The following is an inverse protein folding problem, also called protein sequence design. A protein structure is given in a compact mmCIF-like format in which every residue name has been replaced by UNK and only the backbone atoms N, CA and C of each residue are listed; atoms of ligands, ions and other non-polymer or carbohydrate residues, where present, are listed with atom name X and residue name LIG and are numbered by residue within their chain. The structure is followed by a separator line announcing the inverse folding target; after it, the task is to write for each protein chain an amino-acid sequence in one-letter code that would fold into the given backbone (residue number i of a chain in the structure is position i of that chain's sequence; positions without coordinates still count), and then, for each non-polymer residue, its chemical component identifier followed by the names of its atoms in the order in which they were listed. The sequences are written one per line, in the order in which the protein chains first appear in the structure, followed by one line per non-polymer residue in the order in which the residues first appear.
data_IF_059750015446
#
_entry.id   IF_059750015446
#
_cell.length_a   1.000
_cell.length_b   1.000
_cell.length_c   1.000
_cell.angle_alpha   90.00
_cell.angle_beta   90.00
_cell.angle_gamma   90.00
#
_symmetry.space_group_name_H-M   'P 1'
#
loop_
_entity.id
_entity.type
_entity.pdbx_description
1 polymer ?
#
# COMPACT_ATOMS: atom_id res chain seq x y z
N UNK A 1 -2.51 -25.93 1.72
CA UNK A 1 -3.55 -25.59 1.76
C UNK A 1 -3.64 -25.28 0.27
N UNK A 2 -4.09 -26.17 -0.67
CA UNK A 2 -4.13 -25.96 -2.02
C UNK A 2 -6.02 -25.50 -1.93
N UNK A 3 -6.71 -24.47 -2.66
CA UNK A 3 -7.98 -23.98 -2.92
C UNK A 3 -8.43 -23.62 -4.11
N UNK A 4 -8.38 -24.21 -5.08
CA UNK A 4 -9.48 -23.93 -6.60
C UNK A 4 -10.18 -22.61 -6.72
N UNK A 5 -8.86 -21.87 -8.23
CA UNK A 5 -9.70 -20.81 -8.73
C UNK A 5 -10.13 -21.51 -9.77
N UNK A 6 -11.07 -22.59 -9.95
CA UNK A 6 -11.62 -23.45 -11.39
C UNK A 6 -13.14 -23.48 -11.11
N UNK A 7 -13.75 -22.77 -10.18
CA UNK A 7 -15.20 -23.30 -10.15
C UNK A 7 -16.40 -21.43 -10.81
N UNK A 8 -15.71 -21.04 -11.88
CA UNK A 8 -17.22 -20.20 -12.26
C UNK A 8 -17.32 -20.21 -13.80
N UNK A 9 -17.04 -21.50 -14.40
CA UNK A 9 -17.58 -21.70 -15.61
C UNK A 9 -18.44 -22.70 -15.57
N UNK A 10 -18.43 -23.57 -14.58
CA UNK A 10 -19.37 -24.48 -14.44
C UNK A 10 -21.21 -24.43 -13.97
N UNK A 11 -21.72 -23.16 -13.37
CA UNK A 11 -22.73 -22.78 -13.16
C UNK A 11 -23.67 -22.03 -14.05
N UNK A 12 -23.25 -21.55 -15.52
CA UNK A 12 -24.05 -21.05 -16.21
C UNK A 12 -24.63 -21.52 -17.16
N UNK A 13 -24.79 -23.23 -16.77
CA UNK A 13 -25.50 -24.42 -17.70
C UNK A 13 -26.78 -25.04 -16.91
N UNK A 14 -26.49 -23.97 -15.52
CA UNK A 14 -28.03 -24.82 -14.59
C UNK A 14 -28.88 -23.87 -14.10
N UNK A 15 -29.32 -22.89 -15.15
CA UNK A 15 -30.50 -21.83 -14.93
C UNK A 15 -31.42 -21.89 -15.66
N UNK A 16 -31.53 -22.89 -16.97
CA UNK A 16 -32.61 -22.89 -18.17
C UNK A 16 -33.68 -23.94 -17.32
N UNK A 17 -33.65 -24.79 -15.97
CA UNK A 17 -34.42 -25.62 -15.79
C UNK A 17 -35.19 -25.34 -15.23
N UNK A 18 -36.17 -24.18 -14.76
CA UNK A 18 -37.21 -23.94 -14.35
C UNK A 18 -38.48 -23.72 -15.00
N UNK A 19 -38.64 -24.37 -15.62
CA UNK A 19 -40.31 -24.01 -16.48
C UNK A 19 -40.93 -25.66 -16.27
N UNK A 20 -42.12 -25.18 -15.00
CA UNK A 20 -43.74 -25.80 -15.39
C UNK A 20 -43.65 -27.42 -14.95
N UNK A 21 -43.78 -27.81 -13.89
CA UNK A 21 -45.30 -28.89 -13.23
C UNK A 21 -46.22 -29.02 -13.91
N UNK A 22 -46.67 -30.10 -14.46
CA UNK A 22 -47.90 -30.73 -15.31
C UNK A 22 -48.02 -30.24 -16.75
N UNK A 23 -47.02 -30.23 -17.48
CA UNK A 23 -46.94 -30.68 -19.09
C UNK A 23 -46.09 -31.92 -19.12
N UNK A 24 -45.99 -32.34 -20.76
CA UNK A 24 -45.30 -32.96 -21.79
C UNK A 24 -43.76 -32.26 -21.65
N UNK A 25 -42.90 -32.13 -21.42
CA UNK A 25 -41.68 -32.00 -21.33
C UNK A 25 -41.75 -31.23 -22.89
N UNK A 26 -41.37 -29.66 -22.51
CA UNK A 26 -41.20 -29.75 -23.99
C UNK A 26 -39.87 -29.75 -24.78
N UNK A 27 -40.15 -29.90 -26.07
CA UNK A 27 -40.16 -30.95 -26.78
C UNK A 27 -38.38 -29.96 -27.27
N UNK A 28 -37.25 -30.77 -27.13
CA UNK A 28 -35.90 -30.10 -27.08
C UNK A 28 -35.85 -29.57 -28.70
N UNK A 29 -35.44 -28.85 -29.68
CA UNK A 29 -35.08 -28.69 -30.04
C UNK A 29 -34.95 -29.68 -31.07
N UNK A 30 -33.90 -30.53 -30.71
CA UNK A 30 -33.93 -31.94 -31.62
C UNK A 30 -34.76 -32.96 -31.76
N UNK A 31 -36.33 -32.96 -30.74
CA UNK A 31 -36.79 -33.68 -30.81
C UNK A 31 -38.10 -33.27 -31.74
N UNK A 32 -38.06 -31.43 -31.99
CA UNK A 32 -39.17 -31.05 -32.28
C UNK A 32 -38.75 -31.66 -34.22
N UNK A 33 -37.36 -31.78 -34.71
CA UNK A 33 -36.82 -32.02 -35.74
C UNK A 33 -37.66 -33.26 -35.89
N UNK A 34 -36.86 -34.08 -34.55
CA UNK A 34 -37.66 -35.92 -35.02
C UNK A 34 -39.07 -36.18 -35.14
N UNK A 35 -39.78 -35.28 -35.01
CA UNK A 35 -41.45 -35.11 -34.20
C UNK A 35 -41.45 -34.84 -36.01
N UNK A 36 -41.18 -33.14 -36.81
CA UNK A 36 -41.23 -33.20 -37.45
C UNK A 36 -40.94 -34.01 -38.67
N UNK A 37 -40.64 -34.96 -39.14
CA UNK A 37 -40.26 -35.98 -39.61
C UNK A 37 -40.55 -37.35 -39.32
N UNK A 38 -41.66 -37.23 -38.46
CA UNK A 38 -42.50 -38.73 -37.83
C UNK A 38 -42.40 -39.74 -37.51
N UNK A 39 -40.92 -39.57 -37.02
CA UNK A 39 -40.29 -40.73 -36.73
C UNK A 39 -39.66 -41.80 -37.89
N UNK A 40 -39.17 -40.94 -39.31
CA UNK A 40 -38.58 -40.95 -39.85
C UNK A 40 -36.81 -40.61 -39.60
N UNK A 41 -36.17 -41.53 -39.55
CA UNK A 41 -34.65 -41.17 -39.04
C UNK A 41 -33.93 -40.60 -39.74
N UNK A 42 -34.25 -39.42 -40.12
CA UNK A 42 -33.20 -38.64 -40.13
C UNK A 42 -31.85 -37.98 -39.84
N UNK A 43 -31.39 -38.61 -38.68
CA UNK A 43 -30.24 -38.57 -37.50
C UNK A 43 -29.18 -39.49 -38.65
N UNK A 44 -29.68 -40.22 -39.78
CA UNK A 44 -28.64 -41.07 -40.50
C UNK A 44 -28.44 -40.35 -41.32
N UNK A 45 -29.33 -40.36 -42.17
CA UNK A 45 -29.26 -39.02 -43.70
C UNK A 45 -28.98 -37.63 -42.91
N UNK A 46 -26.98 -38.08 -42.85
CA UNK A 46 -26.72 -36.34 -43.29
C UNK A 46 -26.82 -36.69 -44.68
N UNK A 47 -27.45 -35.92 -45.37
CA UNK A 47 -27.35 -34.68 -46.44
C UNK A 47 -26.09 -34.98 -47.04
N UNK A 48 -26.13 -34.88 -48.71
CA UNK A 48 -24.64 -35.38 -48.82
C UNK A 48 -24.04 -34.26 -48.93
N UNK A 49 -24.89 -32.84 -49.09
CA UNK A 49 -24.60 -31.80 -48.67
C UNK A 49 -23.84 -31.30 -47.09
N UNK A 50 -24.36 -31.92 -46.32
CA UNK A 50 -23.92 -32.30 -44.54
C UNK A 50 -22.36 -32.81 -44.57
N UNK A 51 -22.76 -33.99 -45.22
CA UNK A 51 -21.05 -35.02 -44.98
C UNK A 51 -19.89 -34.20 -45.64
N UNK A 52 -20.87 -33.70 -46.59
CA UNK A 52 -19.23 -32.49 -47.66
C UNK A 52 -18.79 -31.28 -47.02
N UNK A 53 -19.42 -30.88 -46.68
CA UNK A 53 -19.29 -29.80 -45.81
C UNK A 53 -18.66 -29.94 -43.97
N UNK A 54 -19.15 -31.10 -43.60
CA UNK A 54 -18.32 -31.58 -42.31
C UNK A 54 -16.51 -31.91 -42.79
N UNK A 55 -16.65 -32.27 -44.41
CA UNK A 55 -15.09 -32.86 -45.26
C UNK A 55 -14.44 -31.39 -45.04
N UNK A 56 -15.13 -30.39 -45.44
CA UNK A 56 -14.82 -29.07 -45.78
C UNK A 56 -14.15 -28.05 -45.03
N UNK A 57 -14.23 -28.58 -43.68
CA UNK A 57 -13.25 -27.96 -42.59
C UNK A 57 -11.74 -28.78 -42.31
N UNK A 58 -10.36 -28.15 -42.72
CA UNK A 58 -9.47 -28.89 -42.53
C UNK A 58 -9.49 -29.33 -40.88
N UNK A 59 -9.33 -31.11 -40.79
CA UNK A 59 -8.71 -31.14 -39.80
C UNK A 59 -7.52 -31.18 -39.07
N UNK A 60 -6.98 -30.42 -38.23
CA UNK A 60 -5.44 -30.37 -38.19
C UNK A 60 -4.71 -31.97 -37.85
N UNK A 61 -3.76 -32.08 -38.91
CA UNK A 61 -3.26 -33.76 -38.64
C UNK A 61 -2.58 -34.02 -37.56
N UNK A 62 -2.08 -35.29 -37.42
CA UNK A 62 -1.87 -35.52 -35.83
C UNK A 62 -0.42 -35.50 -35.54
N UNK A 63 0.19 -34.42 -36.83
CA UNK A 63 1.72 -34.12 -36.65
C UNK A 63 1.18 -32.74 -36.07
N UNK A 64 0.51 -31.83 -37.40
CA UNK A 64 0.43 -30.27 -36.77
C UNK A 64 -0.52 -30.07 -35.20
N UNK A 65 -1.08 -31.19 -34.86
CA UNK A 65 -1.59 -30.78 -32.91
C UNK A 65 0.09 -31.85 -32.11
N UNK A 66 0.73 -32.86 -32.54
CA UNK A 66 1.73 -33.30 -31.86
C UNK A 66 2.66 -31.80 -32.06
N UNK A 67 2.85 -30.73 -32.42
CA UNK A 67 4.02 -29.55 -33.09
C UNK A 67 3.11 -28.12 -32.30
N UNK A 68 1.66 -28.04 -32.18
CA UNK A 68 1.01 -27.43 -31.13
C UNK A 68 1.44 -27.56 -29.76
N UNK A 69 1.15 -28.45 -29.09
CA UNK A 69 1.81 -29.05 -28.32
C UNK A 69 2.55 -28.93 -27.85
N UNK A 70 3.83 -29.53 -28.78
CA UNK A 70 5.60 -28.85 -28.11
C UNK A 70 5.31 -27.70 -28.51
N UNK A 71 4.87 -26.50 -28.85
CA UNK A 71 4.98 -25.49 -28.99
C UNK A 71 4.30 -24.82 -27.95
N UNK A 72 3.37 -25.17 -27.12
CA UNK A 72 2.19 -25.05 -25.74
C UNK A 72 3.62 -25.56 -24.39
N UNK A 73 3.67 -26.74 -24.82
CA UNK A 73 4.72 -27.10 -23.61
C UNK A 73 5.98 -26.40 -22.99
N UNK A 74 6.59 -26.38 -24.11
CA UNK A 74 7.73 -25.27 -24.86
C UNK A 74 7.25 -23.79 -24.20
N UNK A 75 6.27 -23.29 -23.79
CA UNK A 75 5.64 -21.64 -23.84
C UNK A 75 5.58 -21.83 -21.67
N UNK A 76 4.70 -22.73 -21.42
CA UNK A 76 4.61 -23.19 -20.35
C UNK A 76 5.40 -23.36 -19.60
N UNK A 77 6.90 -24.29 -19.86
CA UNK A 77 8.17 -24.34 -19.58
C UNK A 77 8.68 -23.37 -19.32
N UNK A 78 8.79 -22.20 -20.41
CA UNK A 78 9.20 -20.91 -19.71
C UNK A 78 8.66 -20.08 -19.05
N UNK A 79 7.49 -19.90 -18.99
CA UNK A 79 6.90 -19.18 -17.91
C UNK A 79 6.60 -19.61 -16.70
N UNK A 80 6.80 -21.20 -16.41
CA UNK A 80 7.24 -21.59 -15.10
C UNK A 80 8.57 -21.39 -14.31
N UNK A 81 9.55 -21.00 -15.41
CA UNK A 81 11.13 -21.17 -14.84
C UNK A 81 11.12 -19.41 -14.54
N UNK A 82 10.35 -18.39 -15.53
CA UNK A 82 9.88 -17.16 -15.32
C UNK A 82 9.35 -16.90 -13.52
N UNK A 83 8.86 -17.54 -13.46
CA UNK A 83 7.47 -17.54 -12.17
C UNK A 83 8.86 -18.13 -10.79
N UNK A 84 9.65 -18.84 -11.21
CA UNK A 84 10.23 -19.50 -10.39
C UNK A 84 11.74 -18.78 -10.06
N UNK A 85 11.79 -17.89 -11.12
CA UNK A 85 13.50 -16.85 -11.01
C UNK A 85 12.76 -15.72 -10.15
N UNK A 86 11.58 -15.31 -10.37
CA UNK A 86 10.87 -14.05 -9.76
C UNK A 86 10.21 -14.02 -8.57
N UNK A 87 9.75 -15.36 -8.17
CA UNK A 87 9.21 -15.12 -6.87
C UNK A 87 9.77 -14.64 -6.08
N UNK A 88 11.20 -15.65 -5.85
CA UNK A 88 11.94 -15.54 -4.55
C UNK A 88 12.35 -13.87 -4.44
N UNK A 89 12.42 -12.92 -5.25
CA UNK A 89 12.88 -11.64 -5.27
C UNK A 89 11.63 -11.71 -4.57
N UNK A 90 10.79 -11.45 -5.87
CA UNK A 90 9.08 -10.56 -4.63
C UNK A 90 8.73 -11.19 -3.90
N UNK A 91 9.00 -12.13 -2.77
CA UNK A 91 8.95 -12.45 -1.95
C UNK A 91 9.90 -11.58 -1.50
N UNK A 92 11.12 -11.24 -0.90
CA UNK A 92 12.11 -10.97 0.05
C UNK A 92 11.48 -9.18 -0.40
N UNK A 93 11.65 -8.53 -1.60
CA UNK A 93 10.88 -7.56 -1.75
C UNK A 93 9.54 -7.16 -0.69
N UNK A 94 8.55 -7.95 -0.99
CA UNK A 94 7.38 -7.79 -0.31
C UNK A 94 7.79 -7.81 1.29
N UNK A 95 8.86 -8.79 2.16
CA UNK A 95 9.22 -8.82 3.15
C UNK A 95 9.88 -7.84 3.57
N UNK A 96 10.81 -6.96 2.95
CA UNK A 96 10.99 -5.78 2.94
C UNK A 96 10.11 -4.93 3.49
N UNK A 97 9.32 -4.69 2.65
CA UNK A 97 7.93 -3.24 2.88
C UNK A 97 7.37 -3.56 4.13
N UNK A 98 7.01 -5.08 4.25
CA UNK A 98 6.77 -5.19 5.04
C UNK A 98 7.33 -4.71 7.10
N UNK A 99 8.67 -5.10 6.55
CA UNK A 99 9.51 -4.63 7.81
C UNK A 99 9.59 -3.64 7.81
N UNK A 100 9.86 -2.62 7.37
CA UNK A 100 9.30 -1.20 7.08
C UNK A 100 8.36 -0.42 7.45
N UNK A 101 7.22 -0.80 7.36
CA UNK A 101 5.79 -0.51 6.98
C UNK A 101 6.17 -0.39 8.87
N UNK A 102 6.37 -1.66 9.73
CA UNK A 102 6.57 -1.64 10.64
C UNK A 102 7.21 -0.82 11.71
N UNK A 103 8.65 -1.15 11.28
CA UNK A 103 9.40 0.57 11.62
C UNK A 103 9.13 1.60 11.62
N UNK A 104 7.99 2.01 10.90
CA UNK A 104 7.54 3.26 10.57
C UNK A 104 6.32 3.13 11.60
N UNK A 105 5.48 2.79 11.53
CA UNK A 105 4.19 2.33 12.26
C UNK A 105 4.67 2.27 14.20
N UNK A 106 6.00 2.21 14.28
CA UNK A 106 6.94 2.10 15.60
C UNK A 106 6.93 3.70 16.36
N UNK A 107 7.60 4.27 15.47
CA UNK A 107 8.15 5.59 15.03
C UNK A 107 7.03 6.43 15.34
N UNK A 108 6.09 6.37 14.55
CA UNK A 108 4.56 7.10 14.64
C UNK A 108 3.96 6.88 15.71
N UNK A 109 4.05 5.64 16.10
CA UNK A 109 3.24 5.13 17.79
C UNK A 109 4.20 6.35 18.66
N UNK A 110 5.44 5.99 19.07
CA UNK A 110 6.43 6.92 19.77
C UNK A 110 6.38 8.58 19.34
N UNK A 111 6.20 8.98 18.44
CA UNK A 111 5.64 9.78 18.23
C UNK A 111 4.42 10.74 18.54
N UNK A 112 3.19 9.97 18.61
CA UNK A 112 1.81 10.18 19.19
C UNK A 112 1.95 10.42 20.74
N UNK A 113 3.03 9.29 21.33
CA UNK A 113 2.82 9.26 22.99
C UNK A 113 3.95 10.56 23.09
N UNK A 114 4.66 11.05 22.29
CA UNK A 114 5.42 11.96 23.19
C UNK A 114 4.72 13.48 22.80
N UNK A 115 3.91 13.46 21.39
CA UNK A 115 3.07 14.64 21.56
C UNK A 115 1.79 14.74 22.57
N UNK A 116 1.28 13.71 23.22
CA UNK A 116 0.54 13.54 24.10
C UNK A 116 0.94 13.67 25.21
N UNK A 117 2.21 13.20 25.75
CA UNK A 117 2.46 13.94 27.20
C UNK A 117 2.94 15.26 26.77
N UNK A 118 3.60 16.05 26.18
CA UNK A 118 3.83 17.31 25.81
C UNK A 118 2.17 17.86 25.93
N UNK A 119 1.67 17.79 25.06
CA UNK A 119 0.17 18.28 25.08
C UNK A 119 -0.34 18.28 27.20
N UNK A 120 -0.28 17.18 27.68
CA UNK A 120 -0.45 16.95 29.04
C UNK A 120 0.50 17.99 29.50
N UNK A 121 1.54 17.71 29.34
CA UNK A 121 2.58 18.84 30.44
C UNK A 121 1.56 20.31 30.22
N UNK A 122 1.55 20.94 29.00
CA UNK A 122 1.14 21.96 28.43
C UNK A 122 -0.21 22.67 29.79
N UNK A 123 -1.32 21.43 29.30
CA UNK A 123 -2.05 21.59 29.94
C UNK A 123 -2.31 21.85 31.91
N UNK A 124 -1.26 20.93 32.50
CA UNK A 124 -1.25 21.27 33.68
C UNK A 124 -0.29 22.16 34.07
N UNK A 125 0.46 23.08 32.95
CA UNK A 125 1.01 24.28 33.00
C UNK A 125 0.21 25.51 33.14
N UNK A 126 -0.93 25.37 32.44
CA UNK A 126 -1.99 26.37 32.13
C UNK A 126 -3.01 26.09 33.28
N UNK A 127 -3.34 24.96 33.85
CA UNK A 127 -4.20 25.36 35.10
C UNK A 127 -3.52 24.97 36.39
N UNK A 128 -1.99 25.23 36.23
CA UNK A 128 -1.77 25.49 37.48
C UNK A 128 -1.99 27.12 38.08
N UNK A 129 -1.44 27.21 39.14
CA UNK A 129 -2.41 28.89 39.60
C UNK A 129 -1.14 28.95 39.65
N UNK A 130 -0.99 30.60 39.05
CA UNK A 130 -0.16 31.85 38.33
C UNK A 130 0.03 32.17 39.93
N UNK A 131 1.00 31.99 40.46
CA UNK A 131 2.04 33.00 41.15
C UNK A 131 1.58 33.75 41.56
N UNK A 132 1.73 34.45 42.60
CA UNK A 132 1.04 35.88 42.94
C UNK A 132 2.41 36.73 42.41
N UNK A 133 2.33 37.71 41.40
CA UNK A 133 3.58 38.65 41.36
C UNK A 133 4.67 38.35 42.41
N UNK A 134 3.96 38.38 43.57
CA UNK A 134 4.56 38.87 45.13
C UNK A 134 5.72 37.31 45.08
N UNK A 135 5.12 36.00 44.90
CA UNK A 135 5.48 34.98 45.05
C UNK A 135 6.46 34.38 44.01
N UNK A 136 6.14 34.69 42.69
CA UNK A 136 6.96 34.75 42.01
C UNK A 136 8.72 35.40 42.16
N UNK A 137 8.47 36.78 42.55
CA UNK A 137 9.46 37.72 42.91
C UNK A 137 10.43 37.04 44.02
N UNK A 138 9.41 36.16 44.77
CA UNK A 138 10.26 35.36 46.30
C UNK A 138 10.84 34.02 45.69
N UNK A 139 10.21 33.77 44.62
CA UNK A 139 10.49 31.94 43.89
C UNK A 139 12.24 32.75 43.46
N UNK A 140 11.87 33.43 42.33
CA UNK A 140 13.22 33.69 41.59
C UNK A 140 14.07 34.35 42.70
N UNK A 141 13.73 35.15 43.68
CA UNK A 141 14.99 35.71 44.87
C UNK A 141 15.47 34.18 45.22
N UNK A 142 14.69 33.53 46.00
CA UNK A 142 15.33 32.54 46.42
C UNK A 142 16.05 31.36 45.58
N UNK A 143 15.80 31.22 44.16
CA UNK A 143 16.87 30.38 43.14
C UNK A 143 18.14 30.89 42.98
N UNK A 144 17.70 32.32 42.89
CA UNK A 144 19.04 33.35 42.79
C UNK A 144 19.92 33.26 43.54
N UNK A 145 19.48 33.28 44.89
CA UNK A 145 20.53 32.75 46.14
C UNK A 145 21.30 31.64 46.40
N UNK A 146 20.98 30.67 45.49
CA UNK A 146 22.43 29.41 45.60
C UNK A 146 23.80 29.88 44.55
N UNK A 147 23.21 30.56 43.51
CA UNK A 147 24.22 30.63 42.32
C UNK A 147 24.38 32.35 42.54
N UNK A 148 25.05 33.07 43.37
CA UNK A 148 25.15 34.56 43.30
C UNK A 148 27.02 34.75 43.60
N UNK A 149 27.61 34.10 42.64
CA UNK A 149 29.32 34.14 42.24
C UNK A 149 29.69 33.82 40.61
N UNK A 150 28.98 35.11 40.39
CA UNK A 150 29.90 35.56 38.69
C UNK A 150 28.69 36.40 38.38
N UNK A 151 29.45 37.63 38.25
CA UNK A 151 29.62 38.75 37.02
C UNK A 151 28.24 39.78 37.47
N UNK A 152 28.37 40.77 37.89
CA UNK A 152 28.33 42.30 37.67
C UNK A 152 28.40 42.65 36.49
N UNK A 153 27.41 42.98 36.04
CA UNK A 153 27.22 43.82 34.14
C UNK A 153 26.23 45.21 35.15
N UNK A 154 26.36 45.86 34.79
CA UNK A 154 26.11 47.81 34.52
C UNK A 154 24.60 47.80 34.45
N UNK A 155 23.97 48.21 36.01
CA UNK A 155 22.53 48.57 35.85
C UNK A 155 22.92 50.34 35.29
N UNK A 156 22.43 50.15 33.94
CA UNK A 156 22.39 51.84 33.70
C UNK A 156 20.52 52.32 33.71
N UNK A 157 20.41 52.50 34.94
CA UNK A 157 18.66 53.16 35.13
C UNK A 157 18.39 53.99 33.94
N UNK A 158 16.77 53.67 33.55
CA UNK A 158 15.93 54.68 32.63
C UNK A 158 15.50 55.77 33.29
N UNK A 159 15.65 57.35 32.36
CA UNK A 159 15.08 58.30 32.91
C UNK A 159 13.64 57.95 33.17
N UNK A 160 12.82 58.56 34.28
CA UNK A 160 11.55 58.08 34.68
C UNK A 160 11.12 59.81 33.88
N UNK A 161 10.48 59.28 32.92
CA UNK A 161 9.31 59.61 32.20
C UNK A 161 7.67 59.67 32.78
N UNK A 162 7.33 60.61 33.46
CA UNK A 162 5.68 60.33 34.01
C UNK A 162 5.18 59.86 33.35
N UNK A 163 4.85 58.35 33.04
CA UNK A 163 3.52 57.86 32.58
C UNK A 163 2.99 57.13 33.45
N UNK A 164 2.11 58.26 33.57
CA UNK A 164 0.37 57.82 34.90
C UNK A 164 0.34 56.06 34.28
N UNK A 165 0.29 55.16 34.95
CA UNK A 165 -0.37 53.65 34.76
C UNK A 165 0.94 52.64 33.95
N UNK A 166 1.95 52.94 34.62
CA UNK A 166 3.25 51.81 33.75
C UNK A 166 3.14 50.41 34.33
N UNK A 167 2.21 50.24 35.88
CA UNK A 167 2.17 48.89 35.97
C UNK A 167 1.51 47.84 35.92
N UNK A 168 0.35 48.49 34.95
CA UNK A 168 -0.93 47.18 34.04
C UNK A 168 -0.41 47.10 33.13
N UNK A 169 0.64 48.05 32.76
CA UNK A 169 1.00 47.95 31.33
C UNK A 169 2.51 46.69 31.35
N UNK A 170 3.24 46.86 32.30
CA UNK A 170 3.96 46.04 32.63
C UNK A 170 3.74 44.61 32.79
N UNK A 171 2.90 44.67 34.09
CA UNK A 171 1.98 43.08 34.09
C UNK A 171 1.29 42.39 32.86
N UNK A 172 0.76 43.08 32.30
CA UNK A 172 0.64 42.67 30.32
C UNK A 172 1.46 42.34 29.75
N UNK A 173 2.67 42.85 29.42
CA UNK A 173 4.17 42.21 28.68
C UNK A 173 4.16 41.22 29.58
N UNK A 174 4.70 41.30 31.35
CA UNK A 174 5.60 39.84 31.78
C UNK A 174 4.15 38.89 31.66
N UNK A 175 2.93 39.11 31.85
CA UNK A 175 1.94 38.15 30.92
C UNK A 175 2.16 37.23 29.65
N UNK A 176 2.28 38.30 28.98
CA UNK A 176 2.84 37.72 27.36
C UNK A 176 4.43 37.01 27.21
N UNK A 177 5.08 37.97 27.89
CA UNK A 177 6.47 37.46 27.49
C UNK A 177 6.38 35.91 28.58
N UNK A 178 5.94 35.44 29.32
CA UNK A 178 5.58 34.14 30.22
C UNK A 178 4.62 32.71 29.15
N UNK A 179 3.79 33.75 28.57
CA UNK A 179 3.07 32.93 27.52
C UNK A 179 3.40 32.81 26.29
N UNK A 180 4.79 33.16 25.66
CA UNK A 180 5.42 33.07 24.22
C UNK A 180 6.56 32.17 24.53
N UNK A 181 7.47 32.41 26.37
CA UNK A 181 8.24 31.53 27.04
C UNK A 181 7.80 30.08 26.80
N UNK A 182 6.75 29.59 27.27
CA UNK A 182 6.38 28.40 27.41
C UNK A 182 5.58 28.11 26.29
N UNK A 183 5.49 28.62 24.99
CA UNK A 183 5.02 28.43 23.71
C UNK A 183 6.42 27.84 23.09
N UNK A 184 7.28 28.51 23.27
CA UNK A 184 8.91 28.19 22.54
C UNK A 184 9.10 26.65 23.50
N UNK A 185 8.55 26.54 24.22
CA UNK A 185 8.81 25.95 25.44
C UNK A 185 8.83 24.17 24.81
N UNK A 186 7.57 24.47 24.39
CA UNK A 186 6.40 23.64 24.00
C UNK A 186 6.52 23.18 22.30
N UNK A 187 7.54 23.87 21.62
CA UNK A 187 7.75 23.64 19.75
C UNK A 187 9.05 22.68 20.23
N UNK A 188 10.09 23.61 21.20
CA UNK A 188 11.53 22.92 21.25
C UNK A 188 11.56 21.66 22.02
N UNK A 189 10.14 20.78 22.99
CA UNK A 189 9.94 19.71 23.14
C UNK A 189 9.60 18.98 21.81
N UNK A 190 9.28 19.28 20.99
CA UNK A 190 8.47 18.50 20.06
C UNK A 190 9.45 18.37 18.58
N UNK A 191 10.46 19.03 18.59
CA UNK A 191 11.48 19.45 17.52
C UNK A 191 12.82 18.13 17.54
N UNK A 192 12.77 17.82 18.75
CA UNK A 192 14.03 16.33 18.55
C UNK A 192 13.40 14.80 17.44
N UNK A 193 11.94 14.68 18.69
CA UNK A 193 10.92 13.52 17.63
C UNK A 193 10.76 13.77 16.74
N UNK A 194 10.24 15.06 16.05
CA UNK A 194 10.34 14.97 14.63
C UNK A 194 11.33 15.36 13.69
N UNK A 195 12.45 15.55 14.17
CA UNK A 195 14.12 15.34 13.63
C UNK A 195 14.05 13.39 13.35
N UNK A 196 13.85 13.14 14.72
CA UNK A 196 13.90 11.47 14.14
C UNK A 196 12.90 10.71 13.56
N UNK A 197 11.91 11.05 13.51
CA UNK A 197 10.96 10.89 12.17
C UNK A 197 11.12 10.95 10.89
N UNK A 198 11.53 12.32 10.79
CA UNK A 198 11.79 13.07 9.41
C UNK A 198 13.01 11.85 8.94
N UNK A 199 14.01 12.11 10.07
CA UNK A 199 15.45 11.19 9.25
C UNK A 199 14.69 9.62 9.20
N UNK A 200 14.26 8.90 9.95
CA UNK A 200 13.56 7.44 9.70
C UNK A 200 12.72 7.33 8.56
N UNK A 201 11.90 8.66 8.55
CA UNK A 201 11.18 8.32 7.07
C UNK A 201 11.74 8.19 5.55
N UNK A 202 13.10 9.30 6.09
CA UNK A 202 14.24 9.59 4.67
C UNK A 202 14.83 8.45 4.67
N UNK A 203 15.51 7.49 5.57
CA UNK A 203 15.74 6.29 5.56
C UNK A 203 15.37 4.97 4.98
N UNK A 204 14.05 5.36 5.58
CA UNK A 204 13.00 3.78 4.58
C UNK A 204 12.80 4.53 3.11
N UNK A 205 12.66 5.58 2.77
CA UNK A 205 12.10 5.75 1.48
C UNK A 205 13.46 5.83 0.22
N UNK A 206 14.55 5.81 0.76
CA UNK A 206 15.88 5.52 0.19
C UNK A 206 15.98 3.89 0.28
N UNK A 207 15.82 3.41 1.27
CA UNK A 207 15.77 1.91 1.12
C UNK A 207 14.63 1.39 0.07
N UNK A 208 13.32 1.84 -0.07
CA UNK A 208 12.76 1.78 -0.85
C UNK A 208 13.23 1.69 -2.07
N UNK A 209 13.68 2.74 -2.52
CA UNK A 209 14.04 2.99 -3.79
C UNK A 209 14.87 2.12 -3.99
N UNK A 210 16.45 1.64 -3.71
CA UNK A 210 17.20 0.80 -3.52
C UNK A 210 16.23 -0.82 -3.84
N UNK A 211 15.22 -0.88 -3.16
CA UNK A 211 14.73 -2.15 -3.32
C UNK A 211 13.82 -2.21 -4.68
N UNK A 212 13.15 -1.08 -5.08
CA UNK A 212 12.56 -1.19 -6.23
C UNK A 212 13.27 -1.03 -7.53
N UNK A 213 14.79 -0.22 -7.56
CA UNK A 213 15.81 -0.55 -8.25
C UNK A 213 16.25 -2.20 -8.73
N UNK A 214 16.63 -2.49 -7.51
CA UNK A 214 17.09 -3.91 -7.64
C UNK A 214 15.86 -4.66 -7.89
N UNK A 215 14.52 -4.53 -7.82
CA UNK A 215 13.07 -5.70 -8.39
C UNK A 215 13.26 -5.49 -10.00
N UNK A 216 13.34 -3.63 -10.31
CA UNK A 216 13.39 -3.84 -11.53
C UNK A 216 14.27 -4.47 -12.41
N UNK A 217 15.60 -3.88 -11.41
CA UNK A 217 17.19 -4.80 -12.18
C UNK A 217 16.80 -6.40 -12.49
N UNK A 218 16.39 -6.83 -11.54
CA UNK A 218 16.19 -8.47 -11.86
C UNK A 218 15.26 -8.78 -12.64
N UNK A 219 14.14 -8.04 -13.03
CA UNK A 219 12.98 -8.45 -13.96
C UNK A 219 13.20 -8.32 -15.15
N UNK A 220 14.03 -7.10 -15.83
CA UNK A 220 14.55 -6.91 -16.99
C UNK A 220 15.84 -7.81 -17.16
N UNK A 221 16.70 -8.34 -15.97
CA UNK A 221 17.21 -9.87 -16.37
C UNK A 221 16.35 -10.63 -16.89
N UNK A 222 15.73 -11.44 -15.64
CA UNK A 222 14.67 -12.63 -16.19
C UNK A 222 14.27 -12.50 -17.34
N UNK A 223 13.69 -11.07 -17.82
CA UNK A 223 12.64 -10.80 -18.83
C UNK A 223 13.82 -10.96 -20.56
N UNK A 224 15.05 -10.80 -20.10
CA UNK A 224 16.30 -10.74 -21.29
C UNK A 224 16.54 -12.41 -21.56
N UNK A 225 16.68 -12.97 -20.61
CA UNK A 225 16.36 -14.08 -20.52
C UNK A 225 15.45 -15.09 -21.17
N UNK A 226 14.42 -14.71 -21.26
CA UNK A 226 12.82 -15.15 -21.48
C UNK A 226 13.30 -15.03 -23.20
N UNK A 227 13.50 -13.69 -23.19
CA UNK A 227 13.41 -13.54 -25.00
C UNK A 227 14.65 -14.51 -25.84
N UNK A 228 16.00 -14.69 -24.83
CA UNK A 228 17.03 -15.38 -25.49
C UNK A 228 16.84 -16.82 -25.50
N UNK A 229 16.00 -17.12 -24.50
CA UNK A 229 15.32 -18.43 -24.32
C UNK A 229 14.24 -18.93 -25.15
N UNK A 230 13.55 -18.11 -25.90
CA UNK A 230 12.45 -17.99 -27.15
C UNK A 230 12.92 -18.12 -28.30
N UNK A 231 14.23 -17.66 -28.42
CA UNK A 231 14.49 -17.06 -30.17
C UNK A 231 14.69 -18.12 -31.56
N UNK A 232 14.58 -19.19 -31.02
CA UNK A 232 14.63 -20.36 -31.97
C UNK A 232 13.40 -21.07 -32.50
N UNK A 233 12.49 -20.16 -32.80
CA UNK A 233 11.23 -20.70 -33.71
C UNK A 233 11.09 -20.47 -35.05
N UNK A 234 12.02 -19.76 -35.74
CA UNK A 234 12.07 -19.24 -37.01
C UNK A 234 13.41 -19.44 -37.76
N UNK A 235 13.22 -20.60 -37.70
CA UNK A 235 14.12 -20.71 -39.69
C UNK A 235 13.20 -21.93 -40.20
N UNK A 236 12.16 -21.33 -40.92
CA UNK A 236 11.53 -22.21 -41.95
C UNK A 236 12.44 -21.74 -43.52
N UNK A 237 13.28 -23.02 -43.87
CA UNK A 237 14.10 -22.91 -45.15
C UNK A 237 13.31 -23.01 -46.19
N UNK A 238 13.06 -21.62 -47.41
CA UNK A 238 12.60 -21.46 -48.76
C UNK A 238 13.55 -22.37 -49.75
#
# INVERSE_FOLDING_TARGET
MEGDFHRSRTQKLRSDARYSIDGPPILSPVDRVINLHHGSTTAIEATHERLVASKEYPVPSFEEKIDQLERDGSNLNHEAIYFRKMEPIRKKFKGDISRWARELNDVLSKLDEIEQNVDRERTLLIQAPQLSPVDRIISLYFDSTIDLDTTSKELQGPKQDTVLNPSNKIEQLQRRNGSRTQDVAYLRRREPPMIEFKNKVSSIANKLERALSKLGKAQREVDREWVRGGGNLQEHPT
#
